data_IF_637152096088
#
_entry.id   IF_637152096088
#
_cell.length_a   1.000
_cell.length_b   1.000
_cell.length_c   1.000
_cell.angle_alpha   90.00
_cell.angle_beta   90.00
_cell.angle_gamma   90.00
#
_symmetry.space_group_name_H-M   'P 1'
#
loop_
_entity.id
_entity.type
_entity.pdbx_description
1 polymer ?
#
# COMPACT_ATOMS: atom_id res chain seq x y z
N UNK A 1 -48.49 -8.00 -30.85
CA UNK A 1 -48.18 -8.55 -29.74
C UNK A 1 -47.56 -9.44 -30.27
N UNK A 2 -46.36 -9.51 -29.68
CA UNK A 2 -44.98 -10.30 -29.94
C UNK A 2 -44.88 -11.16 -28.39
N UNK A 3 -45.53 -12.74 -28.35
CA UNK A 3 -45.27 -12.88 -27.52
C UNK A 3 -44.27 -13.35 -26.42
N UNK A 4 -44.27 -12.36 -25.66
CA UNK A 4 -42.62 -12.80 -24.86
C UNK A 4 -42.54 -14.48 -24.75
N UNK A 5 -41.65 -14.85 -25.13
CA UNK A 5 -41.49 -15.94 -24.88
C UNK A 5 -40.60 -16.12 -23.74
N UNK A 6 -41.06 -16.97 -22.32
CA UNK A 6 -40.46 -17.17 -21.08
C UNK A 6 -38.87 -17.21 -21.42
N UNK A 7 -38.42 -16.54 -20.95
CA UNK A 7 -36.99 -16.27 -20.38
C UNK A 7 -36.73 -17.03 -19.44
N UNK A 8 -35.52 -17.92 -19.55
CA UNK A 8 -35.37 -18.48 -18.28
C UNK A 8 -34.73 -17.23 -17.16
N UNK A 9 -35.47 -17.23 -16.07
CA UNK A 9 -35.38 -16.34 -15.24
C UNK A 9 -34.19 -16.34 -14.99
N UNK A 10 -33.66 -14.67 -14.76
CA UNK A 10 -32.36 -14.63 -14.06
C UNK A 10 -31.71 -14.84 -12.79
N UNK A 11 -30.67 -15.94 -12.43
CA UNK A 11 -30.89 -16.70 -11.69
C UNK A 11 -30.82 -15.98 -10.19
N UNK A 12 -30.95 -14.66 -10.08
CA UNK A 12 -30.86 -13.55 -8.75
C UNK A 12 -32.35 -12.80 -8.79
N UNK A 13 -33.25 -13.54 -8.01
CA UNK A 13 -33.95 -12.25 -7.58
C UNK A 13 -33.40 -10.85 -7.08
N UNK A 14 -34.47 -9.86 -7.03
CA UNK A 14 -34.40 -8.92 -6.71
C UNK A 14 -33.81 -8.66 -5.37
N UNK A 15 -34.26 -9.37 -4.64
CA UNK A 15 -33.56 -9.32 -3.07
C UNK A 15 -32.44 -10.11 -2.99
N UNK A 16 -32.13 -11.02 -3.77
CA UNK A 16 -30.94 -11.52 -3.95
C UNK A 16 -29.65 -10.36 -4.51
N UNK A 17 -30.30 -9.58 -5.45
CA UNK A 17 -29.31 -8.39 -5.67
C UNK A 17 -28.96 -7.49 -4.58
N UNK A 18 -30.01 -7.20 -3.88
CA UNK A 18 -30.08 -6.00 -2.59
C UNK A 18 -29.26 -6.85 -1.73
N UNK A 19 -29.41 -8.12 -1.21
CA UNK A 19 -28.19 -7.89 -0.06
C UNK A 19 -27.01 -8.24 -0.66
N UNK A 20 -26.66 -9.05 -1.59
CA UNK A 20 -25.43 -8.83 -2.55
C UNK A 20 -24.85 -7.29 -2.74
N UNK A 21 -25.76 -6.12 -2.77
CA UNK A 21 -25.25 -4.80 -2.97
C UNK A 21 -25.03 -4.83 -1.62
N UNK A 22 -25.76 -4.60 -0.39
CA UNK A 22 -25.15 -4.36 0.99
C UNK A 22 -23.64 -4.84 1.30
N UNK A 23 -23.05 -6.40 1.13
CA UNK A 23 -22.40 -6.96 1.46
C UNK A 23 -20.91 -6.31 0.50
N UNK A 24 -21.27 -6.05 -0.74
CA UNK A 24 -20.24 -5.47 -1.63
C UNK A 24 -20.10 -3.55 -0.97
N UNK A 25 -20.85 -3.01 -0.65
CA UNK A 25 -20.70 -1.82 0.02
C UNK A 25 -19.89 -1.86 1.75
N UNK A 26 -20.53 -3.06 1.93
CA UNK A 26 -19.64 -3.34 3.47
C UNK A 26 -18.01 -3.32 2.92
N UNK A 27 -17.68 -4.81 2.13
CA UNK A 27 -16.22 -4.52 1.70
C UNK A 27 -15.74 -3.54 1.51
N UNK A 28 -16.61 -2.42 0.39
CA UNK A 28 -15.39 -1.62 0.22
C UNK A 28 -14.95 -0.70 1.02
N UNK A 29 -16.35 -0.44 1.92
CA UNK A 29 -16.52 0.36 3.24
C UNK A 29 -15.42 0.38 4.34
N UNK A 30 -15.07 -1.21 4.35
CA UNK A 30 -14.01 -1.62 5.59
C UNK A 30 -12.41 -1.23 4.80
N UNK A 31 -12.32 -1.28 3.43
CA UNK A 31 -11.02 -0.57 2.63
C UNK A 31 -10.99 0.63 2.60
N UNK A 32 -11.91 1.40 2.47
CA UNK A 32 -12.33 2.76 1.89
C UNK A 32 -11.66 3.54 3.25
N UNK A 33 -12.23 2.95 4.68
CA UNK A 33 -12.28 3.84 5.77
C UNK A 33 -11.33 3.05 6.73
N UNK A 34 -9.83 3.29 6.03
CA UNK A 34 -9.20 2.50 6.94
C UNK A 34 -8.91 2.64 8.19
N UNK A 35 -8.70 1.80 9.45
CA UNK A 35 -8.49 1.70 10.91
C UNK A 35 -9.98 2.01 11.86
N UNK A 36 -11.27 1.79 11.02
CA UNK A 36 -12.62 1.39 11.23
C UNK A 36 -12.97 0.61 11.80
N UNK A 37 -13.78 -0.21 12.50
CA UNK A 37 -14.24 -1.19 12.80
C UNK A 37 -15.48 -1.63 11.96
N UNK A 38 -15.47 -2.86 11.64
CA UNK A 38 -16.53 -3.00 10.50
C UNK A 38 -18.25 -2.84 10.79
N UNK A 39 -18.52 -2.82 12.20
CA UNK A 39 -19.51 -2.42 12.77
C UNK A 39 -20.04 -0.83 12.36
N UNK A 40 -19.17 0.18 12.45
CA UNK A 40 -19.19 1.23 12.37
C UNK A 40 -19.93 1.71 10.96
N UNK A 41 -19.72 0.74 10.02
CA UNK A 41 -20.81 0.78 8.47
C UNK A 41 -22.32 0.77 8.41
N UNK A 42 -22.59 0.13 9.65
CA UNK A 42 -23.77 0.18 10.08
C UNK A 42 -24.50 1.67 10.45
N UNK A 43 -23.49 2.13 11.69
CA UNK A 43 -23.64 3.06 12.29
C UNK A 43 -23.54 5.10 11.62
N UNK A 44 -22.93 4.71 10.76
CA UNK A 44 -21.76 5.69 9.83
C UNK A 44 -22.69 5.81 8.87
N UNK A 45 -22.76 4.75 8.09
CA UNK A 45 -23.51 4.49 6.64
C UNK A 45 -24.88 4.31 6.66
N UNK A 46 -24.95 3.34 7.00
CA UNK A 46 -26.75 3.09 7.04
C UNK A 46 -27.90 3.72 7.30
N UNK A 47 -27.24 3.76 9.16
CA UNK A 47 -28.59 3.66 9.81
C UNK A 47 -29.00 5.86 9.62
N UNK A 48 -28.11 6.60 9.40
CA UNK A 48 -28.32 7.78 8.71
C UNK A 48 -29.35 7.78 7.76
N UNK A 49 -29.30 7.60 6.35
CA UNK A 49 -29.64 7.55 5.58
C UNK A 49 -31.26 7.94 5.32
N UNK A 50 -32.15 6.77 5.54
CA UNK A 50 -33.21 6.78 5.72
C UNK A 50 -34.22 8.20 6.42
N UNK A 51 -33.54 9.07 7.23
CA UNK A 51 -33.39 10.19 7.67
C UNK A 51 -33.03 11.67 6.98
N UNK A 52 -31.72 11.55 6.36
CA UNK A 52 -30.61 12.23 5.37
C UNK A 52 -31.41 12.42 4.27
N UNK A 53 -31.95 11.52 3.51
CA UNK A 53 -32.11 11.19 1.87
C UNK A 53 -33.65 12.06 1.69
N UNK A 54 -33.61 12.72 0.72
CA UNK A 54 -34.48 13.59 0.31
C UNK A 54 -34.75 13.04 -0.85
N UNK A 55 -36.27 12.29 -1.24
CA UNK A 55 -36.23 11.51 -2.38
C UNK A 55 -36.15 11.82 -3.94
N UNK A 56 -37.14 13.36 -3.29
CA UNK A 56 -36.77 14.30 -4.66
C UNK A 56 -35.75 14.89 -5.40
N UNK A 57 -34.81 14.71 -4.91
CA UNK A 57 -33.08 14.79 -4.93
C UNK A 57 -33.04 13.84 -5.98
N UNK A 58 -32.84 14.03 -7.48
CA UNK A 58 -31.99 13.06 -7.82
C UNK A 58 -30.58 13.79 -8.75
N UNK A 59 -29.72 14.76 -8.35
CA UNK A 59 -28.72 14.63 -8.65
C UNK A 59 -27.75 14.45 -7.42
N UNK A 60 -26.55 13.67 -7.87
CA UNK A 60 -25.67 12.93 -7.14
C UNK A 60 -25.05 13.51 -6.21
N UNK A 61 -24.35 15.31 -6.80
CA UNK A 61 -23.75 15.96 -5.51
C UNK A 61 -24.62 16.43 -4.68
N UNK A 62 -25.91 16.77 -5.22
CA UNK A 62 -26.89 16.98 -4.13
C UNK A 62 -27.40 15.82 -2.95
N UNK A 63 -27.09 15.03 -3.40
CA UNK A 63 -27.85 13.78 -2.73
C UNK A 63 -26.26 13.47 -1.13
N UNK A 64 -25.03 13.60 -2.01
CA UNK A 64 -24.11 13.54 -1.16
C UNK A 64 -24.23 14.33 0.01
N UNK A 65 -24.59 15.75 -0.67
CA UNK A 65 -24.09 16.69 0.68
C UNK A 65 -25.53 16.76 1.70
N UNK A 66 -26.71 15.94 1.24
CA UNK A 66 -27.72 15.93 2.38
C UNK A 66 -26.72 14.91 3.66
N UNK A 67 -25.92 13.61 2.68
CA UNK A 67 -25.13 12.71 3.80
C UNK A 67 -23.79 13.49 4.50
N UNK A 68 -23.66 14.72 3.47
CA UNK A 68 -22.39 14.99 4.25
C UNK A 68 -22.56 15.44 5.89
N UNK A 69 -21.11 15.23 6.57
CA UNK A 69 -21.23 15.68 7.70
C UNK A 69 -20.96 17.64 7.69
N UNK A 70 -21.05 18.82 8.29
CA UNK A 70 -21.12 20.09 8.34
C UNK A 70 -19.40 20.48 8.33
N UNK A 71 -18.45 19.66 8.52
CA UNK A 71 -17.17 19.49 7.91
C UNK A 71 -16.79 19.66 6.70
N UNK A 72 -17.49 18.44 6.21
CA UNK A 72 -17.13 17.84 4.52
C UNK A 72 -18.32 18.84 3.42
N UNK A 73 -19.38 19.50 4.45
CA UNK A 73 -20.02 20.52 3.42
C UNK A 73 -19.90 21.66 3.29
N UNK A 74 -18.55 22.23 4.25
CA UNK A 74 -17.35 23.51 4.22
C UNK A 74 -16.48 22.98 3.54
N UNK A 75 -16.38 22.11 3.24
CA UNK A 75 -15.03 22.13 1.84
C UNK A 75 -15.68 22.17 0.73
N UNK A 76 -14.51 22.39 -0.57
CA UNK A 76 -15.04 22.88 -1.64
C UNK A 76 -15.98 21.45 -2.25
N UNK A 77 -16.94 21.51 -3.28
CA UNK A 77 -17.62 19.90 -3.57
C UNK A 77 -16.59 19.62 -4.58
N UNK A 78 -15.63 20.10 -5.16
CA UNK A 78 -14.38 19.23 -5.77
C UNK A 78 -14.05 18.66 -4.82
N UNK A 79 -13.72 18.86 -3.59
CA UNK A 79 -13.40 17.55 -2.56
C UNK A 79 -14.41 16.30 -2.08
N UNK A 80 -15.36 16.94 -1.73
CA UNK A 80 -16.68 16.16 -1.31
C UNK A 80 -16.55 14.82 -2.29
N UNK A 81 -16.68 15.29 -4.05
CA UNK A 81 -16.96 14.57 -4.92
C UNK A 81 -15.86 13.74 -5.28
N UNK A 82 -14.38 13.72 -4.50
CA UNK A 82 -13.41 12.98 -5.17
C UNK A 82 -12.95 11.95 -3.65
N UNK A 83 -14.02 12.19 -2.56
CA UNK A 83 -13.80 11.17 -0.94
C UNK A 83 -14.09 9.74 -1.25
N UNK A 84 -13.16 9.10 -1.08
CA UNK A 84 -13.56 7.20 -1.22
C UNK A 84 -14.51 6.97 -1.32
N UNK A 85 -15.50 7.93 0.22
CA UNK A 85 -16.43 7.32 0.60
C UNK A 85 -17.61 7.40 0.09
N UNK A 86 -17.56 8.91 -0.75
CA UNK A 86 -18.72 9.46 -1.57
C UNK A 86 -19.69 8.59 -2.83
N UNK A 87 -18.90 7.85 -3.13
CA UNK A 87 -19.60 6.65 -4.06
C UNK A 87 -20.42 5.43 -3.30
N UNK A 88 -20.08 4.94 -1.65
CA UNK A 88 -20.50 4.45 -1.34
C UNK A 88 -21.80 5.07 -0.40
N UNK A 89 -21.92 6.15 -0.33
CA UNK A 89 -23.09 6.97 0.45
C UNK A 89 -23.96 6.98 -0.55
N UNK A 90 -23.81 7.60 -1.71
CA UNK A 90 -24.20 7.37 -2.91
C UNK A 90 -25.21 5.66 -3.12
N UNK A 91 -24.45 5.11 -3.35
CA UNK A 91 -24.74 3.38 -3.99
C UNK A 91 -25.57 3.02 -2.66
N UNK A 92 -25.07 3.46 -1.16
CA UNK A 92 -26.22 3.26 0.00
C UNK A 92 -27.40 4.13 -0.13
N UNK A 93 -27.44 5.21 -0.73
CA UNK A 93 -28.75 5.77 -0.82
C UNK A 93 -29.91 5.39 -1.97
N UNK A 94 -29.26 4.83 -2.79
CA UNK A 94 -29.78 4.50 -4.45
C UNK A 94 -30.34 3.02 -3.85
N UNK A 95 -29.75 2.37 -2.51
CA UNK A 95 -30.63 0.81 -2.22
C UNK A 95 -31.07 0.79 -1.53
N UNK A 96 -31.32 2.40 -0.87
CA UNK A 96 -32.28 2.74 0.80
C UNK A 96 -33.71 3.03 -0.37
N UNK A 97 -33.46 3.72 -1.31
CA UNK A 97 -34.63 4.01 -2.45
C UNK A 97 -35.13 3.05 -2.80
N UNK A 98 -34.09 1.82 -3.40
CA UNK A 98 -35.03 0.78 -4.26
C UNK A 98 -35.91 -0.32 -2.85
N UNK A 99 -35.25 -0.41 -1.89
CA UNK A 99 -36.20 -0.95 -0.62
C UNK A 99 -37.50 -0.19 -0.27
N UNK A 100 -37.72 1.14 -0.62
CA UNK A 100 -38.69 1.67 0.05
C UNK A 100 -39.86 1.51 -1.30
N UNK A 101 -38.84 2.16 -2.76
CA UNK A 101 -40.04 1.28 -4.06
C UNK A 101 -40.88 -0.15 -4.06
N UNK A 102 -39.58 -0.91 -3.49
CA UNK A 102 -40.09 -2.34 -3.59
C UNK A 102 -41.42 -2.84 -2.02
N UNK A 103 -40.91 -2.16 -1.22
CA UNK A 103 -42.09 -2.38 -0.23
C UNK A 103 -43.46 -1.20 -0.39
N UNK A 104 -43.44 -0.42 -1.53
CA UNK A 104 -44.43 0.52 -1.64
C UNK A 104 -45.03 0.10 -3.03
N UNK A 105 -44.80 -1.23 -3.63
CA UNK A 105 -45.14 -2.00 -4.65
C UNK A 105 -44.70 -1.10 -6.30
N UNK A 106 -43.56 -0.74 -6.22
CA UNK A 106 -43.13 -0.15 -7.17
C UNK A 106 -41.82 -0.72 -7.97
N UNK A 107 -42.32 -2.24 -8.37
CA UNK A 107 -40.99 -2.77 -8.76
C UNK A 107 -39.79 -2.44 -9.88
N UNK A 108 -40.46 -1.50 -11.11
CA UNK A 108 -39.91 -0.95 -12.09
C UNK A 108 -38.89 0.33 -11.32
N UNK A 109 -39.39 0.79 -10.31
CA UNK A 109 -38.57 1.73 -9.78
C UNK A 109 -37.41 1.48 -8.69
N UNK A 110 -37.89 -0.16 -8.26
CA UNK A 110 -36.97 -0.51 -7.05
C UNK A 110 -35.80 -1.18 -7.96
N UNK A 111 -35.84 -1.49 -9.01
CA UNK A 111 -35.26 -2.33 -10.24
C UNK A 111 -34.10 -0.93 -10.68
N UNK A 112 -34.54 0.21 -11.00
CA UNK A 112 -34.10 1.33 -11.35
C UNK A 112 -33.33 2.02 -10.54
N UNK A 113 -33.57 2.24 -9.10
CA UNK A 113 -32.58 2.45 -8.27
C UNK A 113 -31.80 1.13 -7.42
N UNK A 114 -32.05 0.14 -7.90
CA UNK A 114 -30.55 -0.96 -7.76
C UNK A 114 -29.47 -0.73 -8.65
N UNK A 115 -30.12 -0.58 -9.57
CA UNK A 115 -28.78 -0.38 -11.23
C UNK A 115 -28.01 0.92 -10.53
N UNK A 116 -28.59 1.69 -10.21
CA UNK A 116 -27.68 2.96 -9.92
C UNK A 116 -27.03 2.70 -8.81
N UNK A 117 -27.69 2.16 -8.02
CA UNK A 117 -26.62 1.64 -6.66
C UNK A 117 -25.63 0.83 -6.86
N UNK A 118 -25.68 0.10 -7.85
CA UNK A 118 -24.45 -1.07 -8.46
C UNK A 118 -23.80 -0.20 -9.18
N UNK A 119 -24.42 0.63 -9.93
CA UNK A 119 -22.90 1.93 -10.30
C UNK A 119 -22.19 2.20 -9.82
N UNK A 120 -22.87 2.61 -8.45
CA UNK A 120 -22.25 3.97 -7.59
C UNK A 120 -20.99 2.73 -6.84
N UNK A 121 -21.66 1.06 -6.55
CA UNK A 121 -20.87 0.35 -5.76
C UNK A 121 -19.16 0.01 -6.88
N UNK A 122 -19.56 -0.03 -8.20
CA UNK A 122 -18.78 -0.42 -9.09
C UNK A 122 -18.25 0.95 -9.22
N UNK A 123 -18.06 2.31 -8.85
CA UNK A 123 -17.03 3.23 -8.65
C UNK A 123 -16.65 3.24 -7.99
N UNK A 124 -17.02 2.87 -6.06
CA UNK A 124 -15.91 2.83 -5.41
C UNK A 124 -15.00 1.39 -5.36
N UNK A 125 -15.85 0.06 -5.91
CA UNK A 125 -14.65 -0.52 -6.15
C UNK A 125 -13.81 -0.58 -6.75
N UNK A 126 -13.72 0.54 -8.02
CA UNK A 126 -12.64 0.59 -8.98
C UNK A 126 -11.38 1.56 -8.24
N UNK A 127 -12.31 2.54 -7.50
CA UNK A 127 -11.44 3.35 -6.72
C UNK A 127 -10.66 2.44 -5.65
N UNK A 128 -10.96 1.41 -5.20
CA UNK A 128 -10.19 0.48 -4.24
C UNK A 128 -8.75 0.09 -5.27
N UNK A 129 -9.16 -0.32 -6.70
CA UNK A 129 -8.21 -0.98 -7.60
C UNK A 129 -6.99 0.26 -8.02
N UNK A 130 -7.16 1.57 -8.19
CA UNK A 130 -6.72 2.05 -8.20
C UNK A 130 -5.61 3.24 -6.92
N UNK A 131 -5.68 2.78 -5.97
CA UNK A 131 -5.39 3.10 -4.64
C UNK A 131 -3.88 1.79 -4.12
N UNK A 132 -4.71 0.59 -4.94
CA UNK A 132 -3.80 -0.50 -4.07
C UNK A 132 -2.36 -0.68 -4.95
N UNK A 133 -3.09 -0.30 -6.56
CA UNK A 133 -2.40 -0.05 -7.93
C UNK A 133 -0.71 0.95 -7.77
N UNK A 134 -1.59 2.34 -6.87
CA UNK A 134 -0.76 3.03 -6.52
C UNK A 134 0.50 2.83 -5.28
N UNK A 135 -0.51 2.20 -4.62
CA UNK A 135 0.98 1.92 -3.04
C UNK A 135 1.85 0.84 -4.19
N UNK A 136 1.36 -0.21 -5.11
CA UNK A 136 2.51 -0.99 -5.39
C UNK A 136 3.33 -0.52 -6.33
N UNK A 137 2.98 0.30 -6.69
CA UNK A 137 4.18 1.32 -8.09
C UNK A 137 5.04 1.87 -7.30
N UNK A 138 4.30 2.88 -5.57
CA UNK A 138 5.16 3.48 -5.04
C UNK A 138 6.21 2.72 -4.17
N UNK A 139 6.14 1.58 -3.60
CA UNK A 139 6.49 0.55 -3.16
C UNK A 139 7.55 0.11 -4.14
N UNK A 140 7.54 -0.43 -5.23
CA UNK A 140 7.83 -0.31 -6.48
C UNK A 140 9.05 0.28 -6.38
N UNK A 141 8.70 1.44 -6.93
CA UNK A 141 10.35 2.76 -6.51
C UNK A 141 10.77 2.88 -5.62
N UNK A 142 10.56 2.77 -4.52
CA UNK A 142 10.86 2.87 -3.42
C UNK A 142 12.07 1.79 -3.41
N UNK A 143 11.67 0.61 -3.51
CA UNK A 143 12.63 -0.78 -3.77
C UNK A 143 13.50 -0.56 -4.55
N UNK A 144 13.51 -0.19 -6.03
CA UNK A 144 14.40 0.24 -6.89
C UNK A 144 15.24 1.46 -6.51
N UNK A 145 14.69 2.31 -5.54
CA UNK A 145 15.73 3.44 -4.76
C UNK A 145 16.66 3.06 -4.25
N UNK A 146 16.16 2.05 -3.41
CA UNK A 146 16.88 1.59 -2.20
C UNK A 146 18.34 0.29 -2.78
N UNK A 147 17.85 -0.15 -4.02
CA UNK A 147 18.70 -1.25 -4.60
C UNK A 147 19.74 -0.75 -5.41
N UNK A 148 19.11 0.74 -5.74
CA UNK A 148 19.98 1.37 -6.74
C UNK A 148 20.67 2.63 -5.68
N UNK A 149 20.51 2.69 -4.30
CA UNK A 149 21.20 3.05 -3.22
C UNK A 149 22.48 2.28 -2.53
N UNK A 150 22.17 1.47 -2.53
CA UNK A 150 22.59 0.16 -1.93
C UNK A 150 23.80 -0.18 -3.22
N UNK A 151 23.93 -0.85 -4.18
CA UNK A 151 24.79 -0.96 -5.62
C UNK A 151 25.57 0.27 -5.51
N UNK A 152 25.29 1.84 -5.30
CA UNK A 152 26.23 3.09 -5.70
C UNK A 152 26.79 2.80 -4.51
N UNK A 153 26.60 2.58 -3.03
CA UNK A 153 27.03 2.71 -1.98
C UNK A 153 28.22 1.26 -2.12
N UNK A 154 28.10 0.01 -2.59
CA UNK A 154 28.89 -0.80 -2.30
C UNK A 154 29.77 -0.67 -3.37
N UNK A 155 29.90 0.38 -5.18
CA UNK A 155 30.90 0.62 -5.55
C UNK A 155 31.98 1.54 -5.28
N UNK A 156 30.85 2.93 -4.27
CA UNK A 156 31.86 3.50 -3.56
C UNK A 156 33.08 3.05 -2.69
N UNK A 157 32.82 1.84 -2.04
CA UNK A 157 33.58 1.37 -0.81
C UNK A 157 34.09 -0.07 -1.56
N UNK A 158 34.14 -0.01 -3.42
CA UNK A 158 34.87 -1.50 -3.76
C UNK A 158 36.61 -0.81 -3.68
N UNK A 159 36.88 0.08 -3.84
CA UNK A 159 38.34 0.00 -3.82
C UNK A 159 38.85 -0.20 -2.54
N UNK A 160 38.39 0.46 -1.33
CA UNK A 160 38.71 0.42 0.09
C UNK A 160 38.61 -1.43 0.62
N UNK A 161 37.38 -2.32 -0.07
CA UNK A 161 37.44 -3.71 0.15
C UNK A 161 38.69 -4.12 -0.90
N UNK A 162 39.36 -3.82 -1.63
CA UNK A 162 39.88 -4.62 -2.74
C UNK A 162 41.22 -4.59 -1.39
N UNK A 163 41.77 -3.07 -1.83
CA UNK A 163 43.05 -2.96 -0.43
C UNK A 163 43.07 -3.42 0.41
N UNK A 164 41.85 -3.73 1.58
CA UNK A 164 41.44 -4.30 2.61
C UNK A 164 42.16 -5.89 2.33
N UNK A 165 41.16 -6.84 1.09
CA UNK A 165 41.76 -7.80 1.22
C UNK A 165 42.98 -7.94 0.70
N UNK A 166 43.75 -7.02 -0.38
CA UNK A 166 45.21 -7.60 -0.63
C UNK A 166 46.19 -7.29 0.23
N UNK A 167 46.07 -6.35 1.30
CA UNK A 167 46.78 -6.12 2.52
C UNK A 167 46.60 -7.34 3.90
N UNK A 168 45.44 -7.83 3.53
CA UNK A 168 45.29 -8.78 4.28
C UNK A 168 46.20 -9.93 4.02
N UNK A 169 46.07 -10.72 2.66
CA UNK A 169 46.93 -11.54 2.12
C UNK A 169 48.18 -11.58 2.04
N UNK A 170 48.68 -10.03 1.79
CA UNK A 170 50.28 -10.09 0.89
C UNK A 170 50.96 -9.02 2.40
N UNK A 171 50.37 -8.80 3.23
CA UNK A 171 50.70 -7.70 4.43
C UNK A 171 51.12 -8.74 5.90
N UNK A 172 50.64 -10.12 5.40
CA UNK A 172 50.70 -11.14 6.36
C UNK A 172 52.22 -11.27 6.80
N UNK A 173 53.21 -11.28 8.57
CA UNK A 173 54.25 -11.55 8.53
C UNK A 173 54.28 -13.09 8.01
N UNK A 174 55.67 -13.40 7.90
CA UNK A 174 55.61 -15.21 7.79
C UNK A 174 55.20 -16.21 8.59
N UNK A 175 55.03 -15.21 9.84
CA UNK A 175 53.70 -16.17 10.84
C UNK A 175 52.19 -16.25 10.44
N UNK A 176 51.67 -15.66 9.44
CA UNK A 176 50.41 -15.46 9.29
C UNK A 176 49.80 -14.44 9.73
N UNK A 177 49.01 -13.72 9.75
CA UNK A 177 47.58 -12.85 10.51
C UNK A 177 47.67 -13.97 11.79
N UNK A 178 47.79 -13.69 13.11
CA UNK A 178 47.55 -14.77 14.04
C UNK A 178 46.10 -14.26 14.48
N UNK A 179 45.18 -13.51 14.37
CA UNK A 179 43.85 -13.54 13.78
C UNK A 179 43.24 -12.79 13.03
N UNK A 180 41.75 -12.63 13.07
CA UNK A 180 41.18 -11.75 11.61
C UNK A 180 40.86 -10.27 12.45
N UNK A 181 40.80 -10.47 14.22
CA UNK A 181 41.28 -8.79 14.15
C UNK A 181 42.46 -8.26 14.61
N UNK A 182 43.80 -9.15 14.14
CA UNK A 182 44.88 -8.69 14.33
C UNK A 182 44.75 -8.04 13.00
N UNK A 183 44.76 -8.92 11.83
CA UNK A 183 44.32 -7.94 10.32
C UNK A 183 43.23 -6.89 10.13
N UNK A 184 42.19 -7.28 11.07
CA UNK A 184 41.66 -5.52 10.65
C UNK A 184 42.86 -4.12 11.63
N UNK A 185 43.18 -4.59 12.38
CA UNK A 185 44.28 -3.87 13.13
C UNK A 185 45.37 -3.31 11.85
N UNK A 186 46.33 -4.13 11.40
CA UNK A 186 47.25 -3.39 10.49
C UNK A 186 46.18 -3.12 9.37
N UNK A 187 45.53 -3.55 8.86
CA UNK A 187 44.84 -3.07 7.97
C UNK A 187 44.11 -1.34 7.43
N UNK A 188 43.75 -1.41 8.92
CA UNK A 188 42.72 -0.08 9.23
C UNK A 188 43.41 1.00 8.63
N UNK A 189 45.11 1.51 9.12
CA UNK A 189 45.43 2.42 8.72
C UNK A 189 45.48 2.59 7.64
N UNK A 190 45.86 1.93 6.91
CA UNK A 190 45.92 1.91 4.84
C UNK A 190 44.56 2.26 4.43
N UNK A 191 43.52 1.73 4.79
CA UNK A 191 42.14 2.02 4.31
C UNK A 191 41.70 3.09 4.77
N UNK A 192 42.01 3.47 5.83
CA UNK A 192 41.80 5.06 6.25
C UNK A 192 41.94 5.95 5.35
N UNK A 193 43.41 6.15 5.13
CA UNK A 193 44.29 7.18 4.34
C UNK A 193 43.53 6.93 2.65
N UNK A 194 43.35 5.95 2.37
CA UNK A 194 42.87 5.77 1.21
C UNK A 194 41.51 6.12 1.09
N UNK A 195 40.68 6.41 2.58
CA UNK A 195 39.36 6.54 2.50
C UNK A 195 39.45 8.26 2.43
N UNK A 196 40.22 8.72 2.91
CA UNK A 196 40.33 10.12 3.23
C UNK A 196 41.26 11.02 1.85
N UNK A 197 41.62 9.62 0.87
CA UNK A 197 42.52 10.78 -0.40
C UNK A 197 40.81 10.57 -1.44
N UNK A 198 39.84 9.59 -1.21
CA UNK A 198 38.92 9.69 -2.13
C UNK A 198 38.03 10.24 -1.10
N UNK A 199 37.47 10.95 -0.51
CA UNK A 199 36.45 12.02 0.06
C UNK A 199 35.33 11.14 0.78
N UNK A 200 35.89 9.67 1.22
CA UNK A 200 35.31 8.91 1.95
C UNK A 200 34.92 8.90 3.29
N UNK A 201 33.93 10.06 3.54
CA UNK A 201 34.09 10.08 5.48
C UNK A 201 33.37 8.84 6.39
N UNK A 202 34.52 8.31 7.04
CA UNK A 202 34.07 6.85 7.71
C UNK A 202 34.74 6.88 9.29
N UNK A 203 33.75 6.96 10.09
CA UNK A 203 34.21 6.67 11.66
C UNK A 203 35.36 5.66 11.54
N UNK A 204 36.03 5.78 12.96
CA UNK A 204 36.84 4.78 13.12
C UNK A 204 36.14 3.74 13.48
N UNK A 205 35.64 3.59 14.43
CA UNK A 205 34.80 2.44 14.69
C UNK A 205 33.88 1.26 13.47
N UNK A 206 33.44 2.52 12.84
CA UNK A 206 32.85 1.68 11.45
C UNK A 206 33.72 1.17 10.79
N UNK A 207 34.71 1.94 10.09
CA UNK A 207 35.43 1.28 9.06
C UNK A 207 36.15 0.15 9.55
N UNK A 208 36.35 -0.64 11.13
CA UNK A 208 36.96 -1.28 11.61
C UNK A 208 35.87 -2.97 11.41
N UNK A 209 34.73 -2.13 11.89
CA UNK A 209 33.54 -3.24 11.54
C UNK A 209 33.43 -3.71 9.78
N UNK A 210 33.47 -2.69 9.12
CA UNK A 210 33.09 -2.86 8.10
C UNK A 210 34.51 -3.63 7.10
N UNK A 211 35.67 -3.35 7.42
CA UNK A 211 36.64 -4.44 7.15
C UNK A 211 36.70 -5.87 7.82
N UNK A 212 36.12 -5.82 9.14
CA UNK A 212 36.04 -6.93 9.72
C UNK A 212 35.18 -8.11 9.11
N UNK A 213 33.60 -7.15 8.54
CA UNK A 213 32.51 -8.05 7.43
C UNK A 213 33.10 -8.61 5.91
N UNK A 214 34.56 -7.57 5.50
CA UNK A 214 34.56 -8.11 4.66
C UNK A 214 35.62 -9.27 4.43
N UNK A 215 36.26 -8.78 5.60
CA UNK A 215 37.72 -9.92 5.46
C UNK A 215 36.97 -11.22 5.85
N UNK A 216 35.98 -11.15 6.90
CA UNK A 216 35.40 -12.49 7.08
C UNK A 216 34.36 -13.33 5.99
N UNK A 217 34.02 -12.04 4.73
CA UNK A 217 33.49 -12.72 3.86
C UNK A 217 34.23 -12.95 2.40
N UNK A 218 35.69 -13.57 2.80
CA UNK A 218 36.56 -13.89 1.67
C UNK A 218 36.69 -15.27 2.29
N UNK A 219 36.67 -16.42 0.33
CA UNK A 219 36.96 -17.61 0.36
C UNK A 219 37.66 -18.32 1.29
N UNK A 220 39.05 -17.46 1.66
CA UNK A 220 40.22 -18.58 2.55
C UNK A 220 39.96 -17.35 3.78
N UNK A 221 39.08 -16.93 3.95
CA UNK A 221 39.51 -16.76 5.41
C UNK A 221 39.30 -17.06 6.55
N UNK A 222 39.10 -19.15 6.25
CA UNK A 222 39.43 -19.77 7.49
C UNK A 222 40.88 -20.19 7.54
N UNK A 223 41.42 -20.30 6.40
CA UNK A 223 43.14 -20.27 5.96
C UNK A 223 43.63 -19.17 6.50
N UNK A 224 43.62 -17.57 6.36
CA UNK A 224 44.20 -16.43 6.68
C UNK A 224 43.91 -16.25 7.67
N UNK A 225 43.10 -16.64 8.66
CA UNK A 225 42.85 -16.17 10.24
C UNK A 225 42.95 -17.15 10.90
N UNK A 226 43.47 -18.25 10.65
CA UNK A 226 43.25 -19.50 11.57
C UNK A 226 43.58 -19.30 13.24
N UNK A 227 43.08 -19.88 13.83
CA UNK A 227 43.55 -19.46 15.32
C UNK A 227 44.92 -20.38 15.69
N UNK A 228 46.07 -19.54 15.43
CA UNK A 228 47.34 -20.62 16.64
C UNK A 228 46.80 -20.80 17.53
N UNK A 229 46.65 -22.42 17.77
CA UNK A 229 46.15 -23.22 18.89
C UNK A 229 47.54 -23.58 20.13
#
# INVERSE_FOLDING_TARGET
MRDYEVQKGHPYSLNDLMLLTVQHLYDVYVVAVKHIPGDEFIEDVLKPLPRLDRRETDQPLEILLQCATDQEKAKDYDASARSPVSPILLSATYYFRAMHARDTSHPDAAWSYLVEAWYWCGVAMAGKGLQVALQQAADGVKRDMAASGAKKRSERFQPLRDLACDLARNSAPPSGCSSRNHAVQVVNPKVLELADSAGIKVSLKQIERTIDDWLKALPDAAQLFSKRK
#
